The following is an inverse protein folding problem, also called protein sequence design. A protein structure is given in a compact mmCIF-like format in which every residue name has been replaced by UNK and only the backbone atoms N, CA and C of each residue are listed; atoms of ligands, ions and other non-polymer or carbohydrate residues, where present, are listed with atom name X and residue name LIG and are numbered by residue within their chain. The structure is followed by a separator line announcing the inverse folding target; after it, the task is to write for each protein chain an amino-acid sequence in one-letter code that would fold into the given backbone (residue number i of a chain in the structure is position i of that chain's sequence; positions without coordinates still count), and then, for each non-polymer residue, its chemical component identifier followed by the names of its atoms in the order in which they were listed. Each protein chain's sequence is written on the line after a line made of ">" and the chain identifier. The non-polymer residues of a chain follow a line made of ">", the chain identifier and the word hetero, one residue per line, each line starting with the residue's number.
data_IF_448154243027
#
_entry.id   IF_448154243027
#
_cell.length_a   1.000
_cell.length_b   1.000
_cell.length_c   1.000
_cell.angle_alpha   90.00
_cell.angle_beta   90.00
_cell.angle_gamma   90.00
#
_symmetry.space_group_name_H-M   'P 1'
#
loop_
_entity.id
_entity.type
_entity.pdbx_description
1 polymer ?
#
# COMPACT_ATOMS: atom_id res chain seq x y z
N UNK A 1 9.01 25.18 23.01
CA UNK A 1 10.62 24.98 22.88
C UNK A 1 11.28 24.26 21.63
N UNK A 2 12.02 24.22 21.39
CA UNK A 2 12.54 24.42 20.12
C UNK A 2 12.56 22.88 19.53
N UNK A 3 12.78 21.65 20.53
CA UNK A 3 13.08 20.59 20.21
C UNK A 3 11.24 20.19 19.61
N UNK A 4 10.73 20.69 20.86
CA UNK A 4 9.13 20.01 19.89
C UNK A 4 8.50 20.76 18.78
N UNK A 5 9.08 21.93 18.36
CA UNK A 5 9.00 22.84 17.34
C UNK A 5 9.39 22.22 16.32
N UNK A 6 10.29 21.55 16.21
CA UNK A 6 11.15 20.97 15.66
C UNK A 6 10.20 19.45 14.90
N UNK A 7 10.26 18.73 16.19
CA UNK A 7 9.13 17.75 15.86
C UNK A 7 8.25 17.73 15.33
N UNK A 8 7.13 18.91 15.58
CA UNK A 8 6.51 19.31 14.64
C UNK A 8 5.88 19.61 13.54
N UNK A 9 7.05 20.37 13.46
CA UNK A 9 7.56 20.62 11.76
C UNK A 9 7.68 19.49 10.89
N UNK A 10 8.71 18.62 11.70
CA UNK A 10 8.94 16.96 10.62
C UNK A 10 8.05 16.24 10.38
N UNK A 11 7.10 15.89 11.37
CA UNK A 11 5.90 15.44 11.60
C UNK A 11 4.95 15.69 10.41
N UNK A 12 4.68 17.20 10.17
CA UNK A 12 3.83 18.09 9.47
C UNK A 12 4.19 17.65 8.01
N UNK A 13 6.13 18.22 7.72
CA UNK A 13 6.57 17.54 6.88
C UNK A 13 6.69 16.17 6.23
N UNK A 14 6.98 14.80 7.61
CA UNK A 14 6.70 13.93 6.76
C UNK A 14 5.29 13.33 6.08
N UNK A 15 4.20 14.22 6.73
CA UNK A 15 2.79 13.83 6.39
C UNK A 15 2.44 14.30 4.86
N UNK A 16 2.96 15.49 4.64
CA UNK A 16 3.08 15.69 3.15
C UNK A 16 4.32 14.75 1.99
N UNK A 17 4.93 14.74 2.57
CA UNK A 17 5.95 13.44 1.62
C UNK A 17 5.34 12.56 1.89
N UNK A 18 4.71 11.68 2.71
CA UNK A 18 3.36 10.53 2.77
C UNK A 18 2.45 10.42 1.55
N UNK A 19 2.21 11.86 1.68
CA UNK A 19 0.82 12.39 0.92
C UNK A 19 1.20 11.93 -0.30
N UNK A 20 3.01 12.81 -0.92
CA UNK A 20 3.09 12.72 -2.02
C UNK A 20 4.25 11.40 -2.83
N UNK A 21 4.66 10.55 -2.00
CA UNK A 21 4.90 9.22 -2.59
C UNK A 21 3.84 7.79 -2.11
N UNK A 22 2.54 8.45 -1.84
CA UNK A 22 1.21 7.64 -2.16
C UNK A 22 1.50 6.31 -0.61
N UNK A 23 2.34 6.75 0.62
CA UNK A 23 2.33 6.24 1.92
C UNK A 23 3.57 5.27 1.95
N UNK A 24 4.95 5.57 1.15
CA UNK A 24 5.69 4.41 0.89
C UNK A 24 6.61 5.70 1.84
N UNK A 25 7.02 5.07 3.61
CA UNK A 25 7.77 5.40 4.33
C UNK A 25 9.42 6.12 4.35
N UNK A 26 9.61 4.53 3.33
CA UNK A 26 11.41 5.11 2.95
C UNK A 26 11.64 6.18 1.87
N UNK A 27 10.56 6.25 1.51
CA UNK A 27 10.41 7.54 -0.02
C UNK A 27 10.50 8.85 0.95
N UNK A 28 9.33 8.73 1.32
CA UNK A 28 8.85 10.03 2.72
C UNK A 28 9.99 10.36 3.39
N UNK A 29 10.48 9.49 4.22
CA UNK A 29 11.39 9.86 5.12
C UNK A 29 12.85 10.48 4.89
N UNK A 30 13.15 9.94 3.53
CA UNK A 30 14.34 9.97 2.90
C UNK A 30 14.11 11.50 2.52
N UNK A 31 12.88 11.78 1.86
CA UNK A 31 12.81 13.29 1.03
C UNK A 31 12.75 14.40 2.61
N UNK A 32 12.53 13.93 3.54
CA UNK A 32 12.31 15.15 4.99
C UNK A 32 13.58 14.75 5.59
N UNK A 33 14.33 14.02 5.34
CA UNK A 33 15.80 13.82 6.07
C UNK A 33 15.19 13.29 7.64
N UNK A 34 14.65 12.19 7.84
CA UNK A 34 14.28 11.53 9.28
C UNK A 34 14.58 10.13 8.76
N UNK A 35 14.78 9.67 9.85
CA UNK A 35 14.87 7.71 9.58
C UNK A 35 14.14 7.18 9.71
N UNK A 36 13.47 6.56 9.18
CA UNK A 36 12.18 5.38 9.43
C UNK A 36 11.79 5.01 10.83
N UNK A 37 12.92 5.09 11.69
CA UNK A 37 12.57 4.84 13.08
C UNK A 37 11.70 5.79 14.08
N UNK A 38 12.28 7.13 13.20
CA UNK A 38 11.56 8.09 14.12
C UNK A 38 10.05 8.32 13.55
N UNK A 39 9.69 8.13 12.21
CA UNK A 39 8.10 7.79 11.75
C UNK A 39 7.79 6.64 12.79
N UNK A 40 8.42 5.46 13.09
CA UNK A 40 7.61 4.53 13.85
C UNK A 40 7.16 4.90 15.21
N UNK A 41 8.16 5.51 15.79
CA UNK A 41 8.04 5.59 16.83
C UNK A 41 6.80 6.40 17.17
N UNK A 42 6.80 7.94 15.94
CA UNK A 42 5.97 8.98 16.15
C UNK A 42 4.39 8.61 16.17
N UNK A 43 4.82 7.20 15.38
CA UNK A 43 2.89 6.38 15.22
C UNK A 43 2.61 5.90 16.34
N UNK A 44 3.82 5.26 17.41
CA UNK A 44 3.59 4.75 18.43
C UNK A 44 3.21 5.91 19.86
N UNK A 45 3.88 7.38 19.52
CA UNK A 45 3.50 7.61 20.48
C UNK A 45 2.51 8.96 20.11
N UNK A 46 2.25 9.21 19.36
CA UNK A 46 1.44 10.54 18.74
C UNK A 46 -0.08 10.12 17.92
N UNK A 47 -0.78 9.86 18.72
CA UNK A 47 -2.48 9.18 18.31
C UNK A 47 -2.62 10.17 17.44
N UNK A 48 -2.92 11.23 16.99
CA UNK A 48 -3.07 12.16 16.01
C UNK A 48 -1.97 12.18 14.82
N UNK A 49 -0.61 11.86 15.13
CA UNK A 49 -0.23 11.33 14.07
C UNK A 49 -0.46 10.34 13.45
N UNK A 50 -0.47 8.90 13.96
CA UNK A 50 -0.94 7.69 13.95
C UNK A 50 -1.95 8.26 13.12
N UNK A 51 -2.96 8.47 12.99
CA UNK A 51 -4.62 8.86 13.04
C UNK A 51 -4.56 9.11 11.31
N UNK A 52 -3.45 10.47 11.06
CA UNK A 52 -3.57 11.18 9.58
C UNK A 52 -2.69 10.10 9.32
N UNK A 53 -1.57 9.20 9.22
CA UNK A 53 -1.20 8.74 8.30
C UNK A 53 -1.64 7.51 7.72
N UNK A 54 -2.66 6.84 8.80
CA UNK A 54 -3.81 5.56 8.69
C UNK A 54 -4.46 6.39 7.76
N UNK A 55 -5.18 7.76 7.47
CA UNK A 55 -6.11 8.30 6.47
C UNK A 55 -5.28 8.38 5.27
N UNK A 56 -3.93 9.15 5.03
CA UNK A 56 -3.16 8.98 4.24
C UNK A 56 -3.25 7.76 3.02
N UNK A 57 -3.04 6.72 4.58
CA UNK A 57 -2.89 5.15 3.61
C UNK A 57 -3.98 5.13 3.06
N UNK A 58 -5.27 5.42 3.35
CA UNK A 58 -6.70 4.96 2.37
C UNK A 58 -6.69 6.05 1.23
N UNK A 59 -6.35 6.93 1.57
CA UNK A 59 -5.96 7.92 0.29
C UNK A 59 -5.48 7.24 -0.88
N UNK A 60 -4.38 7.28 -0.74
CA UNK A 60 -3.59 6.23 -1.54
C UNK A 60 -4.08 4.77 -1.86
N UNK A 61 -4.68 4.24 -1.06
CA UNK A 61 -5.33 3.15 -1.56
C UNK A 61 -6.59 3.13 -2.60
N UNK A 62 -7.19 4.70 -2.23
CA UNK A 62 -8.25 4.65 -3.28
C UNK A 62 -7.68 4.95 -4.41
N UNK A 63 -6.50 5.83 -4.67
CA UNK A 63 -6.10 6.40 -5.45
C UNK A 63 -5.80 4.87 -6.73
N UNK A 64 -4.91 4.30 -5.75
CA UNK A 64 -4.66 2.50 -6.99
C UNK A 64 -5.75 2.17 -7.61
N UNK A 65 -6.93 2.25 -6.59
CA UNK A 65 -7.78 1.45 -7.16
C UNK A 65 -8.52 2.04 -8.31
N UNK A 66 -8.31 3.53 -8.17
CA UNK A 66 -9.05 4.32 -9.24
C UNK A 66 -7.94 3.64 -10.33
N UNK A 67 -7.21 3.64 -10.19
CA UNK A 67 -6.01 3.57 -11.51
C UNK A 67 -6.42 2.23 -11.60
N UNK A 68 -6.15 1.36 -11.13
CA UNK A 68 -6.67 -0.32 -11.61
C UNK A 68 -7.65 -0.18 -12.38
N UNK A 69 -8.83 0.64 -11.95
CA UNK A 69 -10.34 0.24 -12.72
C UNK A 69 -10.10 0.81 -14.23
N UNK A 70 -9.39 2.35 -13.84
CA UNK A 70 -9.18 2.85 -15.37
C UNK A 70 -8.24 1.80 -16.26
N UNK A 71 -7.45 1.09 -15.94
CA UNK A 71 -6.70 -0.12 -17.03
C UNK A 71 -7.45 -1.01 -17.24
N UNK A 72 -8.51 -1.65 -16.44
CA UNK A 72 -9.47 -2.94 -16.36
C UNK A 72 -10.43 -2.13 -17.68
N UNK A 73 -11.00 -1.07 -17.50
CA UNK A 73 -11.99 -0.38 -18.06
C UNK A 73 -11.21 -0.02 -19.82
N UNK A 74 -9.70 0.01 -19.88
CA UNK A 74 -9.22 -0.14 -20.80
C UNK A 74 -8.70 -1.12 -21.55
N UNK A 75 -8.90 -2.20 -20.96
CA UNK A 75 -8.65 -3.40 -21.07
C UNK A 75 -7.52 -4.52 -21.47
N UNK A 76 -7.01 -3.58 -19.76
CA UNK A 76 -5.57 -4.22 -19.92
C UNK A 76 -5.48 -5.62 -18.95
N UNK A 77 -5.72 -6.46 -19.25
CA UNK A 77 -5.32 -7.62 -19.16
C UNK A 77 -4.82 -8.48 -17.63
N UNK A 78 -3.77 -7.66 -17.29
CA UNK A 78 -3.12 -7.93 -15.95
C UNK A 78 -3.68 -7.30 -15.21
N UNK A 79 -4.17 -6.55 -15.13
CA UNK A 79 -5.27 -5.48 -14.25
C UNK A 79 -6.62 -6.18 -14.48
N UNK A 80 -6.80 -6.56 -14.77
CA UNK A 80 -8.04 -7.79 -14.76
C UNK A 80 -8.04 -8.71 -14.34
N UNK A 81 -6.71 -9.73 -14.62
CA UNK A 81 -6.30 -10.54 -13.97
C UNK A 81 -6.67 -10.42 -12.21
N UNK A 82 -5.24 -9.70 -12.29
CA UNK A 82 -5.19 -9.19 -10.64
C UNK A 82 -6.57 -8.51 -10.06
N UNK A 83 -7.20 -7.93 -10.77
CA UNK A 83 -8.74 -7.80 -10.25
C UNK A 83 -9.68 -9.43 -9.27
N UNK A 84 -9.69 -9.92 -10.25
CA UNK A 84 -10.24 -11.58 -10.44
C UNK A 84 -9.75 -12.24 -8.98
N UNK A 85 -7.97 -11.69 -9.29
CA UNK A 85 -7.85 -13.10 -8.18
C UNK A 85 -7.41 -11.96 -6.88
N UNK A 86 -7.68 -10.66 -7.04
CA UNK A 86 -8.31 -10.27 -5.47
C UNK A 86 -9.41 -10.05 -4.86
N UNK A 87 -10.53 -9.98 -5.99
CA UNK A 87 -11.72 -9.09 -5.13
C UNK A 87 -12.44 -10.35 -5.88
N UNK A 88 -12.27 -11.16 -6.84
CA UNK A 88 -12.96 -12.57 -7.07
C UNK A 88 -12.81 -14.09 -6.74
N UNK A 89 -12.24 -13.83 -5.32
CA UNK A 89 -11.76 -14.85 -4.63
C UNK A 89 -13.43 -15.71 -4.09
N UNK A 90 -14.11 -15.03 -4.09
CA UNK A 90 -15.39 -15.49 -3.53
C UNK A 90 -15.85 -16.25 -4.64
N UNK A 91 -15.75 -15.96 -5.91
CA UNK A 91 -16.35 -16.69 -6.58
C UNK A 91 -15.42 -17.23 -7.45
N UNK A 92 -14.32 -18.13 -7.06
CA UNK A 92 -13.55 -19.20 -7.44
C UNK A 92 -12.32 -18.84 -7.92
N UNK A 93 -12.26 -17.43 -7.89
CA UNK A 93 -11.00 -16.93 -8.66
C UNK A 93 -9.50 -17.21 -7.92
N UNK A 94 -9.05 -17.81 -7.76
CA UNK A 94 -7.88 -17.72 -6.89
C UNK A 94 -6.92 -18.71 -7.42
N UNK A 95 -5.39 -17.60 -7.23
CA UNK A 95 -4.44 -18.67 -7.69
C UNK A 95 -3.72 -19.34 -6.47
N UNK A 96 -3.74 -20.90 -6.94
CA UNK A 96 -3.19 -21.90 -6.16
C UNK A 96 -1.64 -21.88 -6.12
N UNK A 97 -0.95 -22.24 -5.20
CA UNK A 97 0.35 -22.81 -5.15
C UNK A 97 1.22 -23.70 -5.04
N UNK A 98 0.47 -24.83 -5.82
CA UNK A 98 0.55 -26.23 -5.51
C UNK A 98 2.16 -26.22 -5.92
N UNK A 99 2.57 -26.94 -5.80
CA UNK A 99 3.79 -26.67 -5.99
C UNK A 99 3.93 -27.82 -6.56
N UNK A 100 3.73 -28.19 -5.96
CA UNK A 100 4.52 -28.24 -5.88
C UNK A 100 4.46 -29.05 -6.05
N UNK A 101 4.80 -29.69 -5.87
CA UNK A 101 4.82 -30.54 -6.38
C UNK A 101 4.94 -31.48 -7.27
N UNK A 102 4.98 -31.55 -6.98
CA UNK A 102 4.58 -32.30 -8.00
C UNK A 102 4.30 -32.23 -8.74
N UNK A 103 4.34 -31.88 -9.53
CA UNK A 103 4.52 -32.26 -10.18
C UNK A 103 3.66 -32.08 -11.17
N UNK A 104 2.55 -31.88 -11.15
CA UNK A 104 1.72 -31.99 -11.23
C UNK A 104 0.91 -31.17 -11.32
N UNK A 105 0.94 -30.64 -11.58
CA UNK A 105 0.08 -29.74 -11.70
C UNK A 105 -0.16 -28.91 -12.15
N UNK A 106 0.02 -28.67 -12.46
CA UNK A 106 -0.24 -28.42 -12.60
C UNK A 106 -1.17 -27.67 -12.64
N UNK A 107 -1.27 -26.86 -12.64
CA UNK A 107 -2.33 -26.36 -12.86
C UNK A 107 -2.43 -25.23 -12.13
N UNK A 108 -2.21 -25.22 -11.56
CA UNK A 108 -2.03 -24.70 -11.06
C UNK A 108 -2.90 -23.24 -11.63
N UNK A 109 -2.83 -22.78 -11.87
CA UNK A 109 -2.55 -21.65 -11.70
C UNK A 109 -4.40 -21.52 -12.45
N UNK A 110 -5.46 -21.52 -11.78
CA UNK A 110 -6.24 -21.06 -11.98
C UNK A 110 -6.79 -20.25 -11.60
N UNK A 111 -7.15 -19.48 -12.42
CA UNK A 111 -7.96 -18.19 -12.30
C UNK A 111 -9.37 -18.87 -11.81
N UNK A 112 -9.79 -19.86 -11.90
CA UNK A 112 -10.79 -20.25 -11.64
C UNK A 112 -10.99 -21.18 -10.81
N UNK A 113 -11.34 -21.41 -10.40
CA UNK A 113 -11.58 -22.09 -9.28
C UNK A 113 -11.86 -23.06 -8.97
#
# INVERSE_FOLDING_TARGET
>A
MAKQQNATLKKAAMLEALEKSLGVVTTAAKSVGIERTSHYRWCLEDAEYKKAVDELADVALDFAESQLHKQIQNGEVSSTIFYLKTKGRSRGYVETHQLEHKGDIVISLDLSN
#
